data_IF_502295114743
#
_entry.id   IF_502295114743
#
_cell.length_a   1.000
_cell.length_b   1.000
_cell.length_c   1.000
_cell.angle_alpha   90.00
_cell.angle_beta   90.00
_cell.angle_gamma   90.00
#
_symmetry.space_group_name_H-M   'P 1'
#
loop_
_entity.id
_entity.type
_entity.pdbx_description
1 polymer ?
#
# COMPACT_ATOMS: atom_id res chain seq x y z
N UNK A 1 49.20 30.04 -17.47
CA UNK A 1 48.30 29.39 -16.75
C UNK A 1 47.13 29.73 -15.91
N UNK A 2 45.97 28.90 -16.39
CA UNK A 2 44.67 29.04 -16.08
C UNK A 2 44.13 27.80 -16.44
N UNK A 3 44.22 26.32 -15.96
CA UNK A 3 43.89 24.72 -16.45
C UNK A 3 43.53 24.16 -15.33
N UNK A 4 42.75 24.72 -14.20
CA UNK A 4 42.43 23.32 -13.31
C UNK A 4 41.01 23.53 -12.28
N UNK A 5 39.85 24.34 -13.00
CA UNK A 5 38.80 24.56 -12.40
C UNK A 5 37.36 23.74 -12.61
N UNK A 6 37.91 22.67 -13.59
CA UNK A 6 36.34 22.33 -14.17
C UNK A 6 36.34 20.83 -13.94
N UNK A 7 37.01 19.97 -13.20
CA UNK A 7 36.71 18.52 -12.68
C UNK A 7 36.82 17.80 -11.21
N UNK A 8 35.68 18.73 -10.77
CA UNK A 8 34.59 18.52 -9.54
C UNK A 8 32.76 18.42 -9.47
N UNK A 9 32.35 18.49 -10.97
CA UNK A 9 30.95 17.93 -11.00
C UNK A 9 30.74 16.68 -11.50
N UNK A 10 31.68 15.78 -11.57
CA UNK A 10 31.01 14.44 -12.55
C UNK A 10 30.81 13.30 -11.93
N UNK A 11 30.20 13.32 -10.31
CA UNK A 11 30.11 12.00 -9.51
C UNK A 11 29.17 12.43 -9.07
N UNK A 12 27.66 13.59 -9.36
CA UNK A 12 26.47 13.16 -9.19
C UNK A 12 26.00 11.79 -9.69
N UNK A 13 25.36 10.67 -8.77
CA UNK A 13 24.43 9.82 -9.20
C UNK A 13 23.71 9.77 -10.34
N UNK A 14 23.82 9.32 -11.63
CA UNK A 14 23.39 9.55 -12.70
C UNK A 14 21.49 8.89 -12.37
N UNK A 15 20.55 9.47 -12.42
CA UNK A 15 19.40 9.05 -11.93
C UNK A 15 19.13 8.28 -12.56
N UNK A 16 18.98 7.42 -12.96
CA UNK A 16 18.42 5.90 -13.85
C UNK A 16 17.59 6.11 -14.14
N UNK A 17 16.89 7.47 -14.86
CA UNK A 17 15.93 7.54 -15.15
C UNK A 17 15.81 7.02 -16.72
N UNK A 18 16.39 6.14 -17.59
CA UNK A 18 16.54 5.88 -19.13
C UNK A 18 15.93 4.15 -19.03
N UNK A 19 15.65 4.08 -18.12
CA UNK A 19 15.09 2.68 -18.11
C UNK A 19 14.11 2.34 -16.95
N UNK A 20 12.83 1.39 -17.34
CA UNK A 20 12.28 1.18 -16.59
C UNK A 20 12.43 1.02 -15.13
N UNK A 21 12.15 1.18 -14.03
CA UNK A 21 11.80 0.86 -12.58
C UNK A 21 10.66 -0.17 -12.18
N UNK A 22 11.19 -1.31 -11.52
CA UNK A 22 10.60 -2.36 -11.21
C UNK A 22 10.45 -2.99 -9.94
N UNK A 23 9.45 -3.64 -9.17
CA UNK A 23 9.18 -4.53 -8.27
C UNK A 23 8.33 -4.81 -7.62
N UNK A 24 8.31 -5.56 -6.42
CA UNK A 24 7.08 -5.71 -5.89
C UNK A 24 6.87 -5.25 -4.97
N UNK A 25 5.55 -4.82 -4.41
CA UNK A 25 4.50 -3.87 -3.24
C UNK A 25 3.84 -4.85 -3.53
N UNK A 26 3.23 -4.74 -1.71
CA UNK A 26 2.17 -4.82 -1.16
C UNK A 26 0.90 -4.43 -1.12
N UNK A 27 0.17 -3.57 -2.21
CA UNK A 27 -1.61 -3.13 -2.61
C UNK A 27 -2.10 -3.07 -1.44
N UNK A 28 -2.37 -2.30 -0.67
CA UNK A 28 -3.77 -2.06 0.39
C UNK A 28 -5.08 -2.02 -0.31
N UNK A 29 -6.07 -2.59 -0.28
CA UNK A 29 -7.52 -2.27 -0.46
C UNK A 29 -8.01 -1.00 -0.13
N UNK A 30 -8.69 -0.35 -0.57
CA UNK A 30 -9.51 0.84 -0.10
C UNK A 30 -10.16 0.58 1.16
N UNK A 31 -10.54 1.47 2.36
CA UNK A 31 -11.38 1.15 3.37
C UNK A 31 -13.28 0.81 2.98
N UNK A 32 -13.29 1.34 1.36
CA UNK A 32 -14.65 1.44 1.61
C UNK A 32 -15.20 0.19 1.15
N UNK A 33 -14.95 -1.42 2.06
CA UNK A 33 -15.25 -2.41 2.68
C UNK A 33 -15.54 -2.21 4.12
N UNK A 34 -16.61 -2.18 5.24
CA UNK A 34 -16.70 -2.07 5.80
C UNK A 34 -16.20 -2.65 6.96
N UNK A 35 -16.66 -2.42 8.43
CA UNK A 35 -15.84 -2.86 9.99
C UNK A 35 -15.79 -4.36 9.62
N UNK A 36 -15.89 -5.01 9.65
CA UNK A 36 -15.75 -6.39 9.09
C UNK A 36 -14.13 -6.46 8.40
N UNK A 37 -13.65 -5.40 7.48
CA UNK A 37 -12.76 -5.66 6.61
C UNK A 37 -11.20 -5.21 7.29
N UNK A 38 -11.49 -4.74 8.48
CA UNK A 38 -10.46 -4.50 9.24
C UNK A 38 -9.28 -5.68 9.92
N UNK A 39 -10.01 -7.14 9.83
CA UNK A 39 -9.73 -8.44 10.00
C UNK A 39 -8.76 -9.47 9.75
N UNK A 40 -9.06 -9.20 8.12
CA UNK A 40 -8.30 -10.06 7.08
C UNK A 40 -7.47 -9.17 6.38
N UNK A 41 -6.24 -10.09 5.98
CA UNK A 41 -5.07 -9.40 5.33
C UNK A 41 -5.47 -8.58 3.96
N UNK A 42 -5.71 -7.51 4.35
CA UNK A 42 -6.54 -6.16 2.94
C UNK A 42 -5.28 -5.99 1.69
N UNK A 43 -4.29 -6.61 1.63
CA UNK A 43 -3.12 -6.86 1.19
C UNK A 43 -2.75 -7.34 -0.24
N UNK A 44 -2.52 -7.13 -1.58
CA UNK A 44 -2.21 -7.57 -2.36
C UNK A 44 -0.92 -7.61 -2.89
N UNK A 45 -0.35 -8.27 -2.79
CA UNK A 45 1.39 -8.73 -3.59
C UNK A 45 0.92 -8.17 -5.36
N UNK A 46 1.95 -7.50 -6.06
CA UNK A 46 1.74 -6.82 -7.31
C UNK A 46 3.08 -6.01 -7.92
N UNK A 47 3.21 -6.61 -9.15
CA UNK A 47 5.10 -6.14 -9.67
C UNK A 47 4.81 -4.65 -10.06
N UNK A 48 5.12 -3.75 -9.63
CA UNK A 48 4.82 -2.29 -9.83
C UNK A 48 5.96 -2.14 -11.04
N UNK A 49 5.54 -1.13 -11.81
CA UNK A 49 6.92 -0.38 -12.82
C UNK A 49 6.51 1.08 -12.74
N UNK A 50 7.62 1.68 -12.92
CA UNK A 50 8.06 3.19 -13.34
C UNK A 50 8.07 2.94 -14.59
N UNK A 51 7.42 3.53 -15.76
CA UNK A 51 8.43 3.71 -16.84
C UNK A 51 8.80 5.20 -17.23
N UNK A 52 9.87 5.15 -16.64
CA UNK A 52 10.60 7.19 -16.62
C UNK A 52 10.71 7.02 -18.16
N UNK A 53 10.51 6.80 -18.99
CA UNK A 53 10.94 7.36 -20.59
C UNK A 53 9.36 7.48 -21.16
N UNK A 54 8.75 6.91 -20.28
CA UNK A 54 6.82 7.16 -20.95
C UNK A 54 6.27 7.95 -19.98
N UNK A 55 6.70 8.04 -18.96
CA UNK A 55 6.20 8.62 -17.51
C UNK A 55 5.13 7.81 -17.08
N UNK A 56 4.80 6.86 -17.11
CA UNK A 56 4.18 6.07 -16.81
C UNK A 56 4.31 5.48 -15.36
N UNK A 57 3.29 4.52 -14.39
CA UNK A 57 3.09 4.12 -13.51
C UNK A 57 2.00 3.05 -13.59
N UNK A 58 2.25 1.79 -13.76
CA UNK A 58 1.24 0.70 -13.65
C UNK A 58 2.08 -0.72 -13.38
N UNK A 59 0.98 -1.51 -12.56
CA UNK A 59 0.70 -2.76 -12.07
C UNK A 59 0.72 -4.13 -12.60
N UNK A 60 1.19 -5.02 -12.64
CA UNK A 60 0.41 -6.48 -12.73
C UNK A 60 1.05 -7.61 -11.70
N UNK A 61 -0.17 -8.18 -12.21
CA UNK A 61 0.26 -9.55 -11.27
C UNK A 61 1.13 -10.83 -11.34
N UNK A 62 2.11 -10.54 -12.34
CA UNK A 62 3.47 -11.25 -13.17
C UNK A 62 4.41 -9.86 -13.15
N UNK A 63 5.59 -10.74 -13.45
CA UNK A 63 6.83 -9.71 -13.73
C UNK A 63 6.38 -9.97 -15.47
N UNK A 64 6.24 -10.87 -15.77
CA UNK A 64 5.77 -11.37 -17.27
C UNK A 64 4.84 -11.22 -17.83
N UNK A 65 3.83 -10.14 -17.07
CA UNK A 65 2.14 -10.61 -17.02
C UNK A 65 1.86 -9.32 -18.29
N UNK A 66 1.28 -9.79 -19.53
CA UNK A 66 1.00 -9.23 -20.34
C UNK A 66 -0.37 -8.17 -20.24
N UNK A 67 -0.97 -8.35 -19.22
CA UNK A 67 -2.47 -7.47 -18.37
C UNK A 67 -2.04 -7.00 -17.11
N UNK A 68 -1.93 -5.75 -17.51
CA UNK A 68 -1.56 -4.64 -16.68
C UNK A 68 -2.36 -3.99 -16.11
N UNK A 69 -2.72 -3.09 -15.01
CA UNK A 69 -3.30 -2.31 -14.62
C UNK A 69 -3.80 -1.29 -15.49
N UNK A 70 -4.72 -0.16 -15.36
CA UNK A 70 -4.80 0.93 -16.29
C UNK A 70 -3.16 1.61 -15.70
N UNK A 71 -2.69 2.25 -16.82
CA UNK A 71 -1.22 2.73 -16.87
C UNK A 71 -2.09 4.15 -16.06
N UNK A 72 -0.91 5.34 -15.23
CA UNK A 72 -1.46 5.91 -14.32
C UNK A 72 -0.30 6.80 -14.57
N UNK A 73 -0.36 7.91 -15.79
CA UNK A 73 0.70 9.01 -16.14
C UNK A 73 0.85 9.94 -14.77
N UNK A 74 2.24 9.86 -15.30
CA UNK A 74 3.18 10.81 -14.14
C UNK A 74 2.38 12.70 -13.67
N UNK A 75 1.55 12.74 -14.70
CA UNK A 75 0.64 14.19 -14.42
C UNK A 75 -0.65 14.14 -14.02
N UNK A 76 -0.96 12.92 -13.27
CA UNK A 76 -1.89 12.29 -12.76
C UNK A 76 -1.74 11.84 -11.71
N UNK A 77 -0.57 11.71 -11.26
CA UNK A 77 0.25 11.71 -9.98
C UNK A 77 0.30 12.83 -8.66
N UNK A 78 -0.68 12.75 -7.77
CA UNK A 78 -0.64 14.56 -7.40
C UNK A 78 0.42 14.52 -6.35
N UNK A 79 0.64 13.26 -5.73
CA UNK A 79 1.06 12.96 -4.06
C UNK A 79 1.99 11.54 -3.83
N UNK A 80 2.85 11.40 -3.79
CA UNK A 80 3.75 10.59 -2.87
C UNK A 80 4.31 10.82 -1.65
N UNK A 81 3.88 10.02 -0.31
CA UNK A 81 3.90 10.02 0.76
C UNK A 81 4.66 8.92 1.09
N UNK A 82 6.02 8.75 2.36
CA UNK A 82 6.06 7.98 2.87
C UNK A 82 5.20 7.57 4.52
N UNK A 83 5.04 6.27 4.03
CA UNK A 83 4.36 5.60 5.29
C UNK A 83 4.61 5.89 6.80
N UNK A 84 5.65 6.09 6.55
CA UNK A 84 6.63 5.65 8.16
C UNK A 84 5.90 6.62 9.40
N UNK A 85 5.22 7.70 9.02
CA UNK A 85 4.86 8.91 9.78
C UNK A 85 3.36 9.08 10.12
N UNK A 86 2.78 7.75 10.05
CA UNK A 86 1.49 7.85 10.34
C UNK A 86 1.31 6.75 11.59
N UNK A 87 1.84 7.46 12.95
CA UNK A 87 1.26 6.98 14.42
C UNK A 87 0.03 7.21 14.13
N UNK A 88 -0.51 5.75 14.29
CA UNK A 88 -2.09 5.63 15.00
C UNK A 88 -2.57 6.74 15.42
N UNK A 89 -2.50 8.23 14.95
CA UNK A 89 -3.23 8.98 15.29
C UNK A 89 -4.93 9.44 14.66
N UNK A 90 -5.72 8.58 15.58
CA UNK A 90 -7.31 8.96 15.09
C UNK A 90 -7.58 10.18 15.77
N UNK A 91 -7.58 11.28 14.66
CA UNK A 91 -7.80 12.59 14.84
C UNK A 91 -9.86 12.22 14.17
N UNK A 92 -10.51 11.53 14.53
CA UNK A 92 -11.69 11.40 14.74
C UNK A 92 -12.46 11.26 15.61
N UNK A 93 -12.11 12.79 16.96
CA UNK A 93 -12.90 13.10 17.96
C UNK A 93 -13.97 14.04 17.38
N UNK A 94 -14.77 13.58 17.00
CA UNK A 94 -16.40 14.13 17.73
C UNK A 94 -17.67 12.64 17.58
N UNK A 95 -18.28 12.68 18.78
CA UNK A 95 -19.21 11.54 19.24
C UNK A 95 -20.41 12.24 18.57
N UNK A 96 -21.13 11.49 17.76
CA UNK A 96 -22.68 12.22 17.67
C UNK A 96 -22.83 10.86 17.82
N UNK A 97 -23.88 11.35 18.57
CA UNK A 97 -24.91 10.07 19.49
C UNK A 97 -25.61 9.27 18.60
N UNK A 98 -25.50 7.90 18.30
CA UNK A 98 -26.18 7.38 18.03
C UNK A 98 -26.86 6.03 18.63
N UNK A 99 -28.21 5.83 18.95
CA UNK A 99 -29.22 5.25 19.74
C UNK A 99 -28.42 3.79 19.20
N UNK A 100 -28.62 2.68 20.55
CA UNK A 100 -27.88 1.34 20.07
C UNK A 100 -29.18 0.68 19.08
N UNK A 101 -28.67 -0.44 18.06
CA UNK A 101 -29.72 -0.49 16.95
C UNK A 101 -30.80 -1.84 18.25
N UNK A 102 -31.87 -1.45 17.81
CA UNK A 102 -32.91 -2.46 18.15
C UNK A 102 -32.69 -3.99 17.71
N UNK A 103 -32.76 -5.14 18.75
CA UNK A 103 -32.83 -6.33 18.53
C UNK A 103 -34.06 -6.71 18.81
N UNK A 104 -34.37 -6.92 17.17
CA UNK A 104 -35.32 -8.09 16.65
C UNK A 104 -35.16 -9.81 16.85
N UNK A 105 -35.70 -10.27 17.82
CA UNK A 105 -35.72 -11.57 17.93
C UNK A 105 -36.04 -12.02 16.58
N UNK A 106 -36.00 -13.22 16.23
CA UNK A 106 -37.28 -13.92 15.62
C UNK A 106 -36.51 -15.53 15.36
N UNK A 107 -36.67 -16.68 16.26
CA UNK A 107 -37.09 -18.06 15.39
C UNK A 107 -35.78 -18.81 14.88
N UNK A 108 -35.48 -19.45 16.18
CA UNK A 108 -35.27 -21.19 16.01
C UNK A 108 -35.01 -21.87 14.39
N UNK A 109 -34.15 -22.72 14.24
CA UNK A 109 -34.71 -23.95 13.92
C UNK A 109 -32.63 -24.16 13.01
N UNK A 110 -32.05 -25.16 13.06
CA UNK A 110 -31.95 -26.62 13.76
C UNK A 110 -30.60 -26.85 13.97
N UNK A 111 -30.75 -28.03 14.71
CA UNK A 111 -29.57 -28.60 14.91
C UNK A 111 -28.97 -29.19 13.86
N UNK A 112 -27.73 -29.28 13.89
CA UNK A 112 -26.68 -30.26 13.46
C UNK A 112 -25.54 -30.26 13.78
N UNK A 113 -25.09 -30.96 14.37
CA UNK A 113 -23.28 -31.20 14.23
C UNK A 113 -22.16 -31.71 13.60
N UNK A 114 -20.95 -31.40 13.75
CA UNK A 114 -20.13 -32.56 13.58
C UNK A 114 -18.57 -31.76 13.84
N UNK A 115 -18.05 -32.01 14.95
CA UNK A 115 -16.69 -32.10 15.20
C UNK A 115 -15.34 -32.20 13.89
N UNK A 116 -14.80 -30.61 14.57
CA UNK A 116 -13.44 -30.83 14.78
C UNK A 116 -12.70 -30.26 15.68
N UNK A 117 -12.10 -30.87 16.54
CA UNK A 117 -11.07 -30.72 17.75
C UNK A 117 -9.21 -30.25 17.02
N UNK A 118 -9.20 -28.83 17.32
CA UNK A 118 -8.12 -28.80 16.96
C UNK A 118 -7.58 -28.32 18.10
N UNK A 119 -6.90 -29.25 18.83
CA UNK A 119 -5.84 -28.84 20.12
C UNK A 119 -4.37 -28.12 19.75
N UNK A 120 -4.09 -27.34 20.41
CA UNK A 120 -2.79 -26.76 20.07
C UNK A 120 -2.89 -25.28 19.63
N UNK A 121 -1.77 -24.49 20.27
CA UNK A 121 -1.13 -23.43 20.29
C UNK A 121 -1.44 -22.71 20.06
N UNK A 122 -1.89 -21.51 20.30
CA UNK A 122 -0.65 -20.14 20.51
C UNK A 122 -1.73 -18.92 21.10
N UNK A 123 -1.58 -18.60 22.43
CA UNK A 123 -1.50 -17.74 23.32
C UNK A 123 0.19 -17.20 23.38
N UNK A 124 -0.01 -16.39 22.14
CA UNK A 124 1.43 -15.75 21.94
C UNK A 124 1.25 -14.91 20.93
N UNK A 125 0.93 -13.63 20.78
CA UNK A 125 0.60 -12.21 19.82
C UNK A 125 0.57 -11.44 20.59
N UNK A 126 1.94 -11.09 21.35
CA UNK A 126 2.78 -9.59 20.97
C UNK A 126 2.35 -9.05 20.15
N UNK A 127 1.67 -7.84 20.31
CA UNK A 127 0.92 -6.67 19.06
C UNK A 127 3.01 -6.08 18.40
N UNK A 128 3.99 -6.85 18.34
CA UNK A 128 4.85 -6.87 17.56
C UNK A 128 4.13 -5.39 16.42
N UNK A 129 4.41 -3.77 17.40
CA UNK A 129 4.45 -3.07 16.48
C UNK A 129 4.81 -3.32 14.83
N UNK A 130 4.24 -3.64 13.75
CA UNK A 130 4.89 -4.28 12.26
C UNK A 130 4.94 -2.68 12.19
N UNK A 131 6.65 -2.63 12.16
CA UNK A 131 7.08 -1.39 11.32
C UNK A 131 6.49 -1.53 10.05
N UNK A 132 5.56 -0.60 9.37
CA UNK A 132 5.08 -0.63 8.18
C UNK A 132 5.81 0.25 7.26
N UNK A 133 6.90 -0.14 6.15
CA UNK A 133 7.44 0.52 5.40
C UNK A 133 6.65 0.52 4.29
N UNK A 134 6.95 1.85 3.55
CA UNK A 134 6.46 1.84 2.69
C UNK A 134 5.54 3.49 1.63
N UNK A 135 4.52 3.49 1.15
CA UNK A 135 4.52 4.81 0.80
C UNK A 135 2.74 4.78 0.58
N UNK A 136 2.05 6.41 0.26
CA UNK A 136 0.58 6.58 0.30
C UNK A 136 1.10 7.24 -1.41
N UNK A 137 0.06 6.67 -2.20
CA UNK A 137 0.54 6.94 -3.73
C UNK A 137 -0.96 7.97 -3.36
N UNK A 138 -1.35 9.39 -3.82
CA UNK A 138 -2.42 10.10 -4.47
C UNK A 138 -2.42 10.10 -5.94
N UNK A 139 -3.36 9.84 -6.41
CA UNK A 139 -3.21 10.24 -8.18
C UNK A 139 -4.91 10.44 -8.79
N UNK A 140 -5.10 11.18 -9.57
CA UNK A 140 -6.29 11.16 -9.88
C UNK A 140 -6.35 10.62 -11.25
N UNK A 141 -7.97 9.97 -11.25
CA UNK A 141 -8.22 9.41 -12.60
C UNK A 141 -9.96 9.41 -12.35
N UNK A 142 -9.86 10.04 -13.79
CA UNK A 142 -11.23 10.83 -13.95
C UNK A 142 -11.25 11.94 -13.14
N UNK A 143 -12.22 12.39 -12.86
CA UNK A 143 -12.52 14.09 -11.57
C UNK A 143 -12.22 13.86 -10.51
N UNK A 144 -11.70 11.93 -9.58
CA UNK A 144 -11.80 11.60 -8.98
C UNK A 144 -10.42 11.61 -7.88
N UNK A 145 -10.66 11.66 -6.67
CA UNK A 145 -8.87 11.56 -6.46
C UNK A 145 -8.87 9.98 -5.98
N UNK A 146 -7.68 9.52 -6.22
CA UNK A 146 -7.49 8.01 -5.54
C UNK A 146 -6.51 7.77 -4.62
N UNK A 147 -6.64 7.61 -3.55
CA UNK A 147 -5.61 7.49 -2.63
C UNK A 147 -4.78 5.65 -2.51
N UNK A 148 -3.80 4.81 -2.10
CA UNK A 148 -3.22 3.83 -2.90
C UNK A 148 -1.95 3.91 -1.54
N UNK A 149 -2.20 2.68 -0.66
CA UNK A 149 -0.81 2.95 0.67
C UNK A 149 -0.42 1.20 -0.26
N UNK A 150 0.88 1.57 -0.84
CA UNK A 150 2.03 0.34 -1.26
C UNK A 150 2.51 0.28 0.30
N UNK A 151 2.79 -1.06 0.62
CA UNK A 151 3.51 -1.63 1.57
C UNK A 151 4.52 -2.14 1.17
N UNK A 152 6.08 -2.44 1.81
CA UNK A 152 7.24 -2.64 1.18
C UNK A 152 7.14 -4.22 2.32
N UNK A 153 8.13 -5.35 2.23
CA UNK A 153 8.29 -5.96 3.33
C UNK A 153 9.72 -5.65 3.83
N UNK A 154 10.70 -4.76 3.44
CA UNK A 154 11.50 -4.24 4.24
C UNK A 154 11.26 -2.86 4.41
N UNK A 155 12.37 -2.36 5.02
CA UNK A 155 13.03 -1.00 4.99
C UNK A 155 14.32 -0.71 3.95
N UNK A 156 14.71 -1.55 3.35
CA UNK A 156 15.79 -1.86 2.53
C UNK A 156 14.69 -1.82 1.04
N UNK A 157 13.91 -2.23 1.13
CA UNK A 157 13.07 -2.58 -0.35
C UNK A 157 12.13 -0.91 -0.11
N UNK A 158 11.88 -0.63 1.02
CA UNK A 158 11.60 1.11 0.76
C UNK A 158 12.65 1.53 0.35
N UNK A 159 13.66 1.83 0.75
CA UNK A 159 14.71 2.93 0.02
C UNK A 159 15.52 2.11 -1.48
N UNK A 160 15.27 1.42 -1.84
CA UNK A 160 14.87 1.12 -3.69
C UNK A 160 14.27 1.92 -4.25
N UNK A 161 13.03 2.15 -3.62
CA UNK A 161 11.89 2.83 -4.11
C UNK A 161 12.28 4.51 -4.09
N UNK A 162 13.02 5.13 -3.17
CA UNK A 162 13.56 6.49 -3.14
C UNK A 162 14.76 6.66 -3.97
N UNK A 163 14.95 6.80 -5.30
CA UNK A 163 15.83 7.00 -5.97
C UNK A 163 16.39 8.64 -6.06
#
# INVERSE_FOLDING_TARGET
RRLSERSMLANAPECQTDRPFSGWLRKCKGVKAGRASRFISDTNRRFFTVDFPKHLLYYSHSCRGKRISWPIPFRDLLRVSLASTIADGDEDAEAEDCPPPVRRANSRASMTSIVSRISGSSLGGLTGRRQNYGFVLVYRRSLEEHRTRLLCSSQAEAMQWVV
#
